data_IF_762695129051
#
_entry.id   IF_762695129051
#
_cell.length_a   1.000
_cell.length_b   1.000
_cell.length_c   1.000
_cell.angle_alpha   90.00
_cell.angle_beta   90.00
_cell.angle_gamma   90.00
#
_symmetry.space_group_name_H-M   'P 1'
#
loop_
_entity.id
_entity.type
_entity.pdbx_description
1 polymer ?
#
# COMPACT_ATOMS: atom_id res chain seq x y z
N UNK A 1 9.87 -57.43 5.87
CA UNK A 1 11.06 -57.54 6.43
C UNK A 1 11.81 -56.22 7.06
N UNK A 2 11.97 -56.39 8.21
CA UNK A 2 12.41 -55.17 8.73
C UNK A 2 11.81 -53.73 8.93
N UNK A 3 11.44 -53.12 9.85
CA UNK A 3 11.28 -52.63 11.06
C UNK A 3 12.60 -51.82 11.31
N UNK A 4 12.13 -50.54 11.90
CA UNK A 4 12.72 -49.63 12.16
C UNK A 4 12.16 -48.69 12.87
N UNK A 5 11.38 -48.65 13.69
CA UNK A 5 11.23 -47.73 14.58
C UNK A 5 12.55 -47.28 15.23
N UNK A 6 11.77 -45.76 15.44
CA UNK A 6 12.23 -44.95 16.67
C UNK A 6 11.43 -44.03 17.41
N UNK A 7 10.58 -44.37 18.25
CA UNK A 7 10.33 -43.58 19.38
C UNK A 7 11.48 -42.85 19.63
N UNK A 8 11.46 -41.41 19.93
CA UNK A 8 12.02 -40.73 21.00
C UNK A 8 11.21 -39.91 21.56
N UNK A 9 10.77 -40.41 22.70
CA UNK A 9 10.94 -40.06 24.01
C UNK A 9 10.17 -38.82 24.45
N UNK A 10 9.29 -38.45 25.12
CA UNK A 10 8.62 -37.87 25.54
C UNK A 10 8.70 -36.32 26.09
N UNK A 11 8.23 -35.57 25.42
CA UNK A 11 8.96 -34.07 25.41
C UNK A 11 7.99 -33.57 26.88
N UNK A 12 8.41 -33.99 27.76
CA UNK A 12 8.00 -33.22 29.19
C UNK A 12 8.35 -31.75 29.22
N UNK A 13 7.99 -30.85 28.27
CA UNK A 13 8.21 -29.55 28.82
C UNK A 13 7.38 -28.53 28.38
N UNK A 14 6.40 -28.40 29.59
CA UNK A 14 4.96 -27.24 29.26
C UNK A 14 5.92 -25.63 29.47
N UNK A 15 6.65 -25.43 30.02
CA UNK A 15 7.65 -24.21 30.29
C UNK A 15 8.16 -23.57 28.28
N UNK A 16 8.33 -24.58 27.49
CA UNK A 16 8.76 -24.06 26.69
C UNK A 16 7.70 -23.81 25.24
N UNK A 17 6.71 -24.38 25.54
CA UNK A 17 5.59 -23.97 24.75
C UNK A 17 4.78 -22.71 25.34
N UNK A 18 4.96 -22.66 26.49
CA UNK A 18 4.31 -20.95 27.29
C UNK A 18 5.27 -19.79 26.70
N UNK A 19 6.87 -20.35 26.85
CA UNK A 19 7.18 -19.11 26.73
C UNK A 19 7.39 -18.89 24.69
N UNK A 20 7.04 -19.80 23.87
CA UNK A 20 7.19 -19.70 22.67
C UNK A 20 5.47 -18.94 22.50
N UNK A 21 4.73 -19.21 23.07
CA UNK A 21 3.47 -18.23 23.26
C UNK A 21 3.33 -17.06 23.55
N UNK A 22 4.10 -16.61 24.25
CA UNK A 22 4.62 -15.35 25.54
C UNK A 22 4.84 -14.59 24.29
N UNK A 23 6.27 -15.12 23.59
CA UNK A 23 7.20 -14.57 22.41
C UNK A 23 6.15 -13.99 21.12
N UNK A 24 5.56 -15.08 20.82
CA UNK A 24 4.55 -14.92 19.64
C UNK A 24 3.41 -13.53 19.83
N UNK A 25 2.56 -14.00 21.27
CA UNK A 25 2.26 -12.46 21.64
C UNK A 25 2.80 -10.98 21.91
N UNK A 26 4.09 -10.98 22.07
CA UNK A 26 4.92 -9.73 22.35
C UNK A 26 4.64 -9.52 21.01
N UNK A 27 5.38 -10.30 20.04
CA UNK A 27 5.36 -9.46 18.44
C UNK A 27 4.58 -9.18 17.79
N UNK A 28 3.36 -10.12 17.91
CA UNK A 28 1.60 -9.33 17.51
C UNK A 28 1.63 -8.24 18.44
N UNK A 29 1.84 -7.55 19.50
CA UNK A 29 1.56 -6.58 20.12
C UNK A 29 2.42 -5.47 19.33
N UNK A 30 3.98 -5.70 19.09
CA UNK A 30 4.40 -4.78 18.34
C UNK A 30 3.89 -4.53 16.97
N UNK A 31 3.73 -4.98 16.31
CA UNK A 31 2.89 -4.75 14.74
C UNK A 31 1.70 -3.73 15.17
N UNK A 32 1.30 -3.43 16.40
CA UNK A 32 -0.01 -2.37 16.61
C UNK A 32 0.65 -0.82 16.36
N UNK A 33 0.86 -0.49 14.73
CA UNK A 33 0.67 0.93 14.39
C UNK A 33 1.82 1.57 14.60
N UNK A 34 2.57 1.67 13.10
CA UNK A 34 3.45 2.95 13.14
C UNK A 34 2.62 3.84 12.59
N UNK A 35 2.35 4.82 13.18
CA UNK A 35 1.65 6.08 12.71
C UNK A 35 2.37 7.04 11.97
N UNK A 36 2.86 6.19 10.78
CA UNK A 36 4.25 6.48 9.78
C UNK A 36 3.48 7.06 8.52
N UNK A 37 4.48 8.25 8.21
CA UNK A 37 4.42 8.86 6.74
C UNK A 37 3.69 7.69 5.66
N UNK A 38 2.34 8.04 4.80
CA UNK A 38 1.72 7.64 3.94
C UNK A 38 2.51 7.27 2.70
N UNK A 39 3.47 6.32 3.00
CA UNK A 39 4.18 6.38 1.90
C UNK A 39 4.13 5.31 0.27
N UNK A 40 3.06 4.46 1.16
CA UNK A 40 2.85 3.24 -0.21
C UNK A 40 1.40 4.33 -0.95
N UNK A 41 0.68 4.90 -0.12
CA UNK A 41 -0.39 5.52 -1.55
C UNK A 41 0.35 6.89 -2.16
N UNK A 42 1.46 7.67 -1.41
CA UNK A 42 2.12 8.17 -2.73
C UNK A 42 2.60 7.80 -3.74
N UNK A 43 3.42 6.47 -3.51
CA UNK A 43 3.65 5.25 -4.39
C UNK A 43 2.80 5.06 -5.48
N UNK A 44 1.21 4.52 -4.45
CA UNK A 44 0.02 4.15 -5.81
C UNK A 44 0.21 5.36 -6.65
N UNK A 45 -0.36 6.60 -6.21
CA UNK A 45 -0.58 7.84 -6.86
C UNK A 45 0.21 8.12 -7.87
N UNK A 46 1.06 8.09 -7.76
CA UNK A 46 2.49 8.19 -8.57
C UNK A 46 2.34 7.49 -10.00
N UNK A 47 2.07 6.01 -9.09
CA UNK A 47 1.83 4.92 -10.35
C UNK A 47 0.84 5.27 -11.31
N UNK A 48 -0.34 5.55 -10.97
CA UNK A 48 -1.48 5.36 -11.22
C UNK A 48 -1.37 6.86 -12.06
N UNK A 49 -0.82 8.31 -12.11
CA UNK A 49 -0.50 9.15 -12.68
C UNK A 49 0.13 8.62 -14.56
N UNK A 50 1.56 7.55 -13.75
CA UNK A 50 2.31 7.50 -14.93
C UNK A 50 1.36 6.54 -15.62
N UNK A 51 0.58 5.63 -15.14
CA UNK A 51 -0.08 4.81 -16.13
C UNK A 51 -1.34 5.46 -16.99
N UNK A 52 -1.72 6.59 -16.54
CA UNK A 52 -2.87 7.09 -17.37
C UNK A 52 -1.63 8.30 -18.31
N UNK A 53 -0.49 8.60 -17.85
CA UNK A 53 -0.03 8.93 -19.34
C UNK A 53 0.62 7.85 -20.13
N UNK A 54 0.90 6.79 -20.27
CA UNK A 54 1.50 5.78 -20.66
C UNK A 54 -0.10 5.75 -22.15
N UNK A 55 -1.00 5.74 -21.52
CA UNK A 55 -2.32 5.89 -22.76
C UNK A 55 -2.62 6.78 -22.85
N UNK A 56 -1.56 7.99 -22.84
CA UNK A 56 -1.99 9.35 -24.02
C UNK A 56 -2.79 10.20 -22.84
N UNK A 57 -3.10 10.06 -21.47
CA UNK A 57 -4.21 10.88 -20.95
C UNK A 57 -3.30 12.50 -21.16
N UNK A 58 -2.65 12.59 -21.73
CA UNK A 58 -1.49 14.20 -21.38
C UNK A 58 -2.88 14.98 -22.83
N UNK A 59 -2.85 13.95 -24.23
CA UNK A 59 -3.88 14.48 -25.47
C UNK A 59 -5.24 14.46 -24.90
N UNK A 60 -5.82 13.28 -24.85
CA UNK A 60 -7.42 12.88 -24.70
C UNK A 60 -7.61 12.51 -23.50
N UNK A 61 -7.09 12.92 -22.31
CA UNK A 61 -7.77 13.48 -20.95
C UNK A 61 -7.02 14.39 -19.84
N UNK A 62 -6.29 15.73 -20.86
CA UNK A 62 -5.43 16.29 -19.91
C UNK A 62 -6.03 17.24 -19.09
N UNK A 63 -7.62 17.60 -18.87
CA UNK A 63 -7.91 18.38 -17.65
C UNK A 63 -8.18 17.10 -16.52
N UNK A 64 -8.68 15.82 -16.40
CA UNK A 64 -8.57 14.99 -15.79
C UNK A 64 -6.96 14.72 -15.16
N UNK A 65 -5.91 14.62 -15.70
CA UNK A 65 -4.63 14.05 -15.25
C UNK A 65 -4.28 15.77 -14.61
N UNK A 66 -4.37 16.47 -14.81
CA UNK A 66 -4.64 18.05 -14.27
C UNK A 66 -4.46 17.98 -12.86
N UNK A 67 -5.68 17.25 -12.78
CA UNK A 67 -6.79 17.35 -11.53
C UNK A 67 -5.87 16.69 -10.86
N UNK A 68 -5.32 15.16 -10.70
CA UNK A 68 -5.05 14.32 -10.31
C UNK A 68 -3.17 15.14 -10.11
N UNK A 69 -2.78 15.58 -11.17
CA UNK A 69 -1.17 16.15 -10.67
C UNK A 69 -1.39 17.28 -9.53
N UNK A 70 -2.62 17.87 -9.48
CA UNK A 70 -2.95 18.86 -8.16
C UNK A 70 -3.05 18.55 -7.00
N UNK A 71 -3.84 17.18 -6.98
CA UNK A 71 -4.36 16.61 -5.68
C UNK A 71 -2.74 16.11 -5.43
N UNK A 72 -2.10 15.24 -6.18
CA UNK A 72 -1.08 14.99 -5.48
C UNK A 72 0.23 16.09 -5.28
N UNK A 73 0.47 17.16 -5.77
CA UNK A 73 1.01 18.32 -5.18
C UNK A 73 0.58 18.88 -3.91
N UNK A 74 -0.77 18.52 -3.90
CA UNK A 74 -1.39 18.64 -2.75
C UNK A 74 -1.23 18.14 -0.95
N UNK A 75 -0.96 16.52 -1.87
CA UNK A 75 -0.32 15.61 -0.68
C UNK A 75 0.79 15.68 -0.21
N UNK A 76 1.94 16.16 -1.38
CA UNK A 76 2.87 16.21 -1.06
C UNK A 76 3.36 17.44 -0.29
N UNK A 77 2.64 18.61 0.07
CA UNK A 77 2.43 19.46 0.68
C UNK A 77 2.43 19.54 1.99
N UNK A 78 1.04 18.29 1.72
CA UNK A 78 0.77 18.14 3.42
C UNK A 78 2.02 17.14 4.12
N UNK A 79 2.22 16.39 2.92
CA UNK A 79 3.13 15.31 3.38
C UNK A 79 4.68 15.78 4.20
N UNK A 80 5.11 17.20 3.29
CA UNK A 80 5.96 18.14 4.28
C UNK A 80 5.29 18.84 5.43
N UNK A 81 4.40 19.07 5.46
CA UNK A 81 3.75 20.06 6.71
C UNK A 81 3.79 18.98 7.51
N UNK A 82 3.76 17.89 7.58
CA UNK A 82 3.53 16.43 8.37
C UNK A 82 2.46 16.17 8.94
N UNK A 83 0.89 16.59 8.06
CA UNK A 83 -0.03 16.75 8.02
C UNK A 83 -0.61 15.12 7.51
N UNK A 84 0.02 13.91 8.09
CA UNK A 84 0.19 12.49 7.38
C UNK A 84 -1.32 11.84 7.13
N UNK A 85 -2.21 12.68 7.67
CA UNK A 85 -4.04 11.83 7.57
C UNK A 85 -4.66 12.57 6.49
N UNK A 86 -4.14 14.31 6.69
CA UNK A 86 -4.75 14.94 4.89
C UNK A 86 -3.76 13.94 4.23
N UNK A 87 -2.32 14.19 3.78
CA UNK A 87 -1.79 13.90 3.03
C UNK A 87 -1.72 12.62 2.15
N UNK A 88 -2.56 11.45 3.07
CA UNK A 88 -3.30 10.29 2.58
C UNK A 88 -4.16 10.41 2.01
N UNK A 89 -5.06 11.57 2.34
CA UNK A 89 -6.65 11.53 1.42
C UNK A 89 -6.23 11.87 0.41
N UNK A 90 -5.31 13.03 0.77
CA UNK A 90 -4.94 13.99 -0.95
C UNK A 90 -4.41 13.13 -2.14
N UNK A 91 -3.65 12.06 -1.34
CA UNK A 91 -2.96 11.05 -2.23
C UNK A 91 -3.81 9.84 -2.89
N UNK A 92 -4.58 9.24 -2.35
CA UNK A 92 -6.10 8.58 -2.45
C UNK A 92 -6.42 9.24 -3.77
N UNK A 93 -7.43 10.67 -3.83
CA UNK A 93 -7.45 11.22 -4.35
C UNK A 93 -6.93 11.24 -5.84
N UNK A 94 -5.70 11.72 -5.60
CA UNK A 94 -4.88 12.03 -7.37
C UNK A 94 -4.79 10.50 -7.51
N UNK A 95 -5.08 9.40 -6.62
CA UNK A 95 -4.70 8.05 -7.58
C UNK A 95 -6.15 7.84 -8.27
N UNK A 96 -7.64 8.20 -7.25
CA UNK A 96 -8.34 7.56 -8.28
C UNK A 96 -8.93 8.48 -8.89
N UNK A 97 -8.34 10.13 -8.93
CA UNK A 97 -8.46 11.08 -10.49
C UNK A 97 -7.37 10.87 -11.40
N UNK A 98 -6.50 9.98 -11.41
CA UNK A 98 -5.33 9.58 -12.67
C UNK A 98 -5.89 8.29 -12.84
N UNK A 99 -6.60 7.36 -12.07
CA UNK A 99 -7.70 6.01 -13.16
C UNK A 99 -9.06 6.59 -13.53
N UNK A 100 -9.12 7.48 -13.10
CA UNK A 100 -10.21 8.23 -13.97
C UNK A 100 -9.53 8.62 -15.17
N UNK A 101 -8.55 9.80 -15.37
CA UNK A 101 -7.62 10.69 -16.69
C UNK A 101 -7.60 9.08 -17.36
N UNK A 102 -6.94 7.92 -17.21
CA UNK A 102 -6.78 6.80 -17.47
C UNK A 102 -7.85 6.37 -18.55
N UNK A 103 -8.72 6.08 -17.62
CA UNK A 103 -10.19 5.61 -18.54
C UNK A 103 -10.56 6.17 -19.56
N UNK A 104 -10.54 7.66 -19.10
CA UNK A 104 -11.09 8.93 -20.22
C UNK A 104 -10.28 8.69 -21.50
N UNK A 105 -8.85 8.39 -20.97
CA UNK A 105 -7.83 8.08 -22.40
C UNK A 105 -7.94 7.33 -23.61
N UNK A 106 -8.38 6.27 -22.52
CA UNK A 106 -8.38 5.05 -23.43
C UNK A 106 -9.65 4.89 -24.02
N UNK A 107 -10.90 5.66 -23.41
CA UNK A 107 -12.23 5.44 -24.11
C UNK A 107 -11.77 6.59 -25.47
N UNK A 108 -11.27 7.74 -25.33
CA UNK A 108 -11.03 8.88 -26.06
C UNK A 108 -10.10 8.36 -27.15
N UNK A 109 -8.97 7.46 -26.79
CA UNK A 109 -8.37 6.90 -27.70
C UNK A 109 -8.62 6.33 -29.38
N UNK A 110 -9.82 5.00 -28.82
CA UNK A 110 -10.52 4.04 -29.83
C UNK A 110 -11.68 4.90 -30.60
N UNK A 111 -12.07 5.88 -30.25
CA UNK A 111 -13.33 7.06 -31.00
C UNK A 111 -12.21 7.56 -32.15
#
# INVERSE_FOLDING_TARGET
>A
MFVHQLETTGSRTSGTRLFALVLVAVWLFFAAGCKSAPVQEMSEARQAIEAARAVGAEQYADIALKRALSSLKTAEQMLNDRRFRDARRSARQARDEAIQARQAAQDASVE
#
